data_IF_541750477803
#
_entry.id   IF_541750477803
#
_cell.length_a   1.000
_cell.length_b   1.000
_cell.length_c   1.000
_cell.angle_alpha   90.00
_cell.angle_beta   90.00
_cell.angle_gamma   90.00
#
_symmetry.space_group_name_H-M   'P 1'
#
loop_
_entity.id
_entity.type
_entity.pdbx_description
1 polymer ?
#
# COMPACT_ATOMS: atom_id res chain seq x y z
N UNK A 1 8.98 2.38 13.08
CA UNK A 1 8.83 1.73 12.14
C UNK A 1 10.30 0.72 11.37
N UNK A 2 10.00 -0.51 11.65
CA UNK A 2 11.94 -1.08 11.25
C UNK A 2 12.25 -0.55 10.00
N UNK A 3 13.56 -0.54 9.59
CA UNK A 3 14.01 -0.54 8.32
C UNK A 3 13.58 -0.79 7.02
N UNK A 4 13.01 -2.27 6.68
CA UNK A 4 12.08 -2.80 5.66
C UNK A 4 10.80 -2.01 5.49
N UNK A 5 10.18 -1.33 5.98
CA UNK A 5 8.81 -0.46 6.00
C UNK A 5 9.26 0.61 5.70
N UNK A 6 10.59 1.36 6.43
CA UNK A 6 10.36 2.83 5.59
C UNK A 6 11.27 2.48 4.08
N UNK A 7 11.85 1.39 4.10
CA UNK A 7 12.41 1.34 2.66
C UNK A 7 11.31 1.23 2.07
N UNK A 8 10.14 0.35 1.97
CA UNK A 8 8.65 -0.30 0.93
C UNK A 8 8.20 1.38 1.50
N UNK A 9 7.76 2.56 2.35
CA UNK A 9 7.62 3.90 2.19
C UNK A 9 8.18 4.45 1.20
N UNK A 10 9.38 4.53 1.15
CA UNK A 10 10.01 5.41 0.20
C UNK A 10 10.04 5.10 -1.03
N UNK A 11 10.22 3.92 -1.49
CA UNK A 11 9.80 3.35 -2.77
C UNK A 11 8.46 3.31 -3.29
N UNK A 12 7.50 3.44 -2.28
CA UNK A 12 6.37 3.65 -2.61
C UNK A 12 6.12 5.34 -3.50
N UNK A 13 6.65 6.27 -2.46
CA UNK A 13 7.02 8.00 -2.68
C UNK A 13 7.42 8.04 -4.29
N UNK A 14 8.53 6.92 -4.65
CA UNK A 14 9.54 7.27 -5.33
C UNK A 14 8.91 7.68 -6.87
N UNK A 15 9.33 8.45 -7.63
CA UNK A 15 9.62 9.31 -8.93
C UNK A 15 10.46 8.93 -9.29
N UNK A 16 10.07 7.98 -11.06
CA UNK A 16 8.83 8.10 -11.48
C UNK A 16 8.12 6.52 -10.57
N UNK A 17 6.71 6.72 -10.68
CA UNK A 17 6.37 5.36 -9.67
C UNK A 17 6.80 4.05 -10.21
N UNK A 18 7.22 3.26 -8.85
CA UNK A 18 7.32 2.24 -9.02
C UNK A 18 7.09 1.26 -9.47
N UNK A 19 7.04 0.24 -10.39
CA UNK A 19 6.57 -1.13 -10.98
C UNK A 19 6.77 -2.59 -10.51
N UNK A 20 7.78 -2.61 -9.78
CA UNK A 20 9.00 -3.47 -9.05
C UNK A 20 8.86 -3.73 -7.33
N UNK A 21 7.59 -2.88 -6.65
CA UNK A 21 7.75 -3.18 -5.55
C UNK A 21 6.75 -4.76 -5.41
N UNK A 22 6.88 -5.46 -4.46
CA UNK A 22 5.95 -6.26 -3.79
C UNK A 22 4.86 -6.00 -3.26
N UNK A 23 3.36 -6.27 -3.84
CA UNK A 23 2.53 -6.42 -2.65
C UNK A 23 2.24 -6.44 -1.49
N UNK A 24 3.06 -7.86 -1.28
CA UNK A 24 3.08 -8.33 -0.04
C UNK A 24 4.11 -7.32 1.21
N UNK A 25 4.76 -5.92 0.56
CA UNK A 25 5.17 -5.29 1.61
C UNK A 25 4.59 -4.46 1.69
N UNK A 26 4.07 -3.92 0.14
CA UNK A 26 2.72 -3.18 0.89
C UNK A 26 2.08 -3.10 1.79
N UNK A 27 1.37 -4.27 1.34
CA UNK A 27 0.39 -4.76 2.77
C UNK A 27 1.18 -4.28 4.06
N UNK A 28 1.98 -4.87 4.53
CA UNK A 28 3.14 -5.48 5.79
C UNK A 28 3.30 -4.02 6.12
N UNK A 29 3.61 -3.00 5.45
CA UNK A 29 3.55 -1.71 5.91
C UNK A 29 2.18 -0.75 6.43
N UNK A 30 1.41 -1.31 5.23
CA UNK A 30 -0.27 -0.56 5.85
C UNK A 30 -0.30 -1.00 6.62
N UNK A 31 -0.34 -1.97 7.13
CA UNK A 31 -0.35 -2.79 8.62
C UNK A 31 0.62 -2.62 9.80
N UNK A 32 1.47 -2.61 9.32
CA UNK A 32 2.47 -1.69 10.62
C UNK A 32 1.97 -0.54 10.73
N UNK A 33 1.56 0.46 10.07
CA UNK A 33 1.22 1.57 10.09
C UNK A 33 0.01 1.77 11.27
N UNK A 34 -0.72 0.66 11.44
CA UNK A 34 -1.80 0.65 11.87
C UNK A 34 -3.13 0.86 10.89
N UNK A 35 -3.02 0.99 9.62
CA UNK A 35 -4.26 0.95 8.85
C UNK A 35 -5.04 -0.24 9.28
N UNK A 36 -6.20 -0.66 9.63
CA UNK A 36 -6.97 -1.57 9.23
C UNK A 36 -7.02 -2.36 8.09
N UNK A 37 -6.78 -3.34 7.82
CA UNK A 37 -6.50 -4.37 6.68
C UNK A 37 -8.34 -5.24 6.48
N UNK A 38 -8.97 -4.88 5.81
CA UNK A 38 -10.50 -5.76 6.06
C UNK A 38 -10.22 -6.74 4.50
N UNK A 39 -10.32 -7.95 4.33
CA UNK A 39 -10.27 -9.00 3.72
C UNK A 39 -11.85 -8.70 2.89
N UNK A 40 -12.16 -8.89 1.70
CA UNK A 40 -13.44 -9.40 0.66
C UNK A 40 -13.33 -10.72 0.39
N UNK A 41 -14.59 -10.68 -0.51
CA UNK A 41 -14.20 -12.25 -1.30
C UNK A 41 -12.93 -11.83 -2.58
N UNK A 42 -12.52 -12.99 -2.66
CA UNK A 42 -11.86 -13.29 -3.65
C UNK A 42 -10.14 -12.32 -3.11
N UNK A 43 -9.73 -11.45 -4.10
CA UNK A 43 -8.27 -10.65 -3.72
C UNK A 43 -8.81 -9.37 -3.77
N UNK A 44 -10.21 -9.35 -3.52
CA UNK A 44 -10.12 -7.93 -2.89
C UNK A 44 -10.25 -7.26 -1.60
N UNK A 45 -8.94 -6.35 -1.21
CA UNK A 45 -9.14 -5.62 0.07
C UNK A 45 -9.17 -4.37 0.42
N UNK A 46 -9.76 -4.03 1.29
CA UNK A 46 -10.03 -2.45 1.42
C UNK A 46 -9.29 -2.44 3.17
N UNK A 47 -8.23 -1.20 2.95
CA UNK A 47 -7.92 -0.64 4.26
C UNK A 47 -8.31 0.62 4.53
N UNK A 48 -8.52 0.89 5.88
CA UNK A 48 -9.65 1.88 6.63
C UNK A 48 -8.85 2.92 7.96
N UNK A 49 -8.50 4.19 7.64
CA UNK A 49 -7.93 5.02 8.79
C UNK A 49 -8.51 6.16 8.80
N UNK A 50 -8.55 6.50 9.76
CA UNK A 50 -9.26 8.06 9.80
C UNK A 50 -10.43 8.21 9.23
N UNK A 51 -10.96 7.45 8.58
CA UNK A 51 -12.26 8.01 7.79
C UNK A 51 -12.28 7.82 6.46
N UNK A 52 -11.12 7.07 6.29
CA UNK A 52 -10.43 6.87 4.69
C UNK A 52 -10.67 5.62 4.39
N UNK A 53 -10.95 5.58 3.22
CA UNK A 53 -10.77 4.22 2.27
C UNK A 53 -10.44 4.00 1.00
N UNK A 54 -9.59 2.83 1.01
CA UNK A 54 -8.91 2.22 -0.02
C UNK A 54 -8.80 1.18 -0.43
N UNK A 55 -9.91 0.88 -1.24
CA UNK A 55 -10.29 -0.95 -2.05
C UNK A 55 -9.13 -1.11 -3.18
N UNK A 56 -8.39 -2.35 -2.94
CA UNK A 56 -7.89 -2.33 -3.85
C UNK A 56 -7.81 -3.98 -4.00
N UNK A 57 -7.39 -4.85 -5.20
CA UNK A 57 -7.51 -5.97 -5.96
C UNK A 57 -5.78 -6.34 -5.31
N UNK A 58 -5.88 -7.68 -5.01
CA UNK A 58 -4.46 -8.25 -4.67
C UNK A 58 -4.11 -8.83 -6.37
N UNK A 59 -2.95 -8.37 -6.31
CA UNK A 59 -2.47 -8.98 -8.14
C UNK A 59 -2.36 -10.73 -8.49
N UNK A 60 -3.17 -10.87 -9.35
CA UNK A 60 -3.12 -12.52 -9.43
C UNK A 60 -1.84 -12.88 -10.25
N UNK A 61 -1.31 -12.75 -11.17
CA UNK A 61 -0.04 -12.85 -12.05
C UNK A 61 1.26 -11.72 -11.84
N UNK A 62 1.92 -12.42 -10.92
CA UNK A 62 3.31 -11.58 -10.65
C UNK A 62 2.87 -11.51 -9.11
N UNK A 63 4.51 -10.51 -8.47
CA UNK A 63 4.60 -10.71 -7.34
C UNK A 63 4.08 -8.78 -6.89
N UNK A 64 4.37 -8.18 -8.35
CA UNK A 64 4.55 -6.59 -7.84
C UNK A 64 3.46 -6.41 -7.50
N UNK A 65 3.20 -5.09 -7.30
CA UNK A 65 1.79 -4.04 -7.16
C UNK A 65 1.72 -3.26 -8.59
N UNK A 66 1.05 -2.74 -9.07
CA UNK A 66 0.80 -2.59 -10.33
C UNK A 66 1.07 -0.46 -10.19
N UNK A 67 1.48 -0.08 -10.82
CA UNK A 67 1.71 1.50 -10.52
C UNK A 67 0.62 2.23 -9.96
N UNK A 68 -0.79 2.14 -11.11
CA UNK A 68 -1.73 2.45 -10.45
C UNK A 68 -2.19 2.37 -9.19
N UNK A 69 -2.08 0.89 -8.68
CA UNK A 69 -1.72 0.69 -7.28
C UNK A 69 -0.74 1.39 -6.36
N UNK A 70 0.19 1.23 -6.82
CA UNK A 70 1.08 2.06 -5.87
C UNK A 70 1.24 3.59 -5.78
N UNK A 71 0.49 4.30 -6.69
CA UNK A 71 -0.12 5.88 -6.84
C UNK A 71 -1.44 5.82 -5.76
N UNK A 72 -2.61 4.49 -5.78
CA UNK A 72 -3.37 5.05 -4.87
C UNK A 72 -3.07 5.25 -3.67
N UNK A 73 -2.36 3.88 -3.49
CA UNK A 73 -1.17 3.56 -1.83
C UNK A 73 -0.87 4.94 -1.10
N UNK A 74 0.06 5.66 -2.15
CA UNK A 74 0.66 6.73 -2.09
C UNK A 74 -0.17 8.08 -1.42
N UNK A 75 -0.78 8.24 -2.21
CA UNK A 75 -2.13 8.96 -2.08
C UNK A 75 -3.24 9.11 -0.76
N UNK A 76 -3.51 7.70 -0.64
CA UNK A 76 -3.91 7.21 0.69
C UNK A 76 -3.45 7.42 1.67
N UNK A 77 -1.89 6.94 1.50
CA UNK A 77 -0.81 7.88 2.68
C UNK A 77 -0.90 9.22 2.77
N UNK A 78 -0.58 9.84 2.25
CA UNK A 78 -0.60 11.42 2.03
C UNK A 78 -2.26 11.67 2.75
N UNK A 79 -3.40 11.38 2.28
CA UNK A 79 -4.79 11.50 3.27
C UNK A 79 -4.81 11.63 4.62
N UNK A 80 -3.90 10.25 4.91
CA UNK A 80 -3.98 10.09 6.35
C UNK A 80 -2.90 10.41 7.32
N UNK A 81 -2.01 11.67 6.46
CA UNK A 81 -0.55 12.18 7.41
C UNK A 81 0.78 11.22 7.15
N UNK A 82 0.79 10.43 6.65
CA UNK A 82 1.76 9.60 6.43
C UNK A 82 2.82 9.93 5.24
N UNK A 83 4.26 10.23 5.23
CA UNK A 83 5.25 10.62 4.49
C UNK A 83 6.42 9.70 4.85
N UNK A 84 7.23 9.71 4.01
CA UNK A 84 8.66 9.03 4.19
C UNK A 84 9.64 9.55 5.15
#
# INVERSE_FOLDING_TARGET
MNSKHQKTLEAVFAKPTSATIEWGKIELLLIAIGIQCVEDEGSRVSFLMNNHRLDLHRPHLGKEAKRYQVKDVQSFLVLIGVKP
#
